data_IF_136787519742
#
_entry.id   IF_136787519742
#
_cell.length_a   1.000
_cell.length_b   1.000
_cell.length_c   1.000
_cell.angle_alpha   90.00
_cell.angle_beta   90.00
_cell.angle_gamma   90.00
#
_symmetry.space_group_name_H-M   'P 1'
#
loop_
_entity.id
_entity.type
_entity.pdbx_description
1 polymer ?
#
# COMPACT_ATOMS: atom_id res chain seq x y z
N UNK A 1 -30.49 6.49 20.77
CA UNK A 1 -30.29 6.82 19.60
C UNK A 1 -29.05 5.31 20.10
N UNK A 2 -29.11 4.42 18.97
CA UNK A 2 -28.12 3.39 19.40
C UNK A 2 -26.94 3.42 18.58
N UNK A 3 -25.67 4.47 18.91
CA UNK A 3 -24.60 4.88 18.13
C UNK A 3 -23.35 3.65 18.52
N UNK A 4 -24.01 2.41 18.03
CA UNK A 4 -22.94 1.60 18.00
C UNK A 4 -22.17 2.02 16.81
N UNK A 5 -20.73 1.80 17.01
CA UNK A 5 -19.86 2.36 15.80
C UNK A 5 -19.90 1.32 14.35
N UNK A 6 -20.22 1.79 13.45
CA UNK A 6 -20.14 0.42 12.36
C UNK A 6 -19.00 0.16 12.43
N UNK A 7 -18.69 -0.99 12.68
CA UNK A 7 -17.46 -1.89 12.48
C UNK A 7 -17.83 -2.96 11.41
N UNK A 8 -17.02 -2.74 10.09
CA UNK A 8 -17.26 -3.37 8.68
C UNK A 8 -16.14 -3.71 8.65
N UNK A 9 -16.73 -5.43 8.19
CA UNK A 9 -14.87 -6.36 7.96
C UNK A 9 -14.72 -5.76 5.71
N UNK A 10 -13.55 -4.85 5.85
CA UNK A 10 -13.43 -4.97 4.66
C UNK A 10 -12.17 -5.74 3.57
N UNK A 11 -11.67 -6.45 4.49
CA UNK A 11 -10.65 -7.32 4.11
C UNK A 11 -9.85 -8.27 4.67
N UNK A 12 -8.93 -8.63 5.08
CA UNK A 12 -7.73 -9.61 5.51
C UNK A 12 -7.70 -10.96 4.70
N UNK A 13 -6.68 -11.99 5.47
CA UNK A 13 -6.83 -13.33 4.73
C UNK A 13 -6.97 -14.50 6.08
N UNK A 14 -6.58 -15.92 5.99
CA UNK A 14 -6.20 -16.46 6.92
C UNK A 14 -5.39 -16.09 7.86
N UNK A 15 -5.74 -15.80 9.30
CA UNK A 15 -5.33 -15.63 10.48
C UNK A 15 -5.03 -13.81 10.89
N UNK A 16 -5.88 -13.05 9.70
CA UNK A 16 -5.80 -11.92 9.98
C UNK A 16 -7.16 -11.12 9.52
N UNK A 17 -7.43 -10.04 10.13
CA UNK A 17 -9.10 -9.08 9.82
C UNK A 17 -8.58 -7.85 9.63
N UNK A 18 -8.99 -6.84 8.44
CA UNK A 18 -8.78 -6.04 8.28
C UNK A 18 -10.13 -5.15 8.34
N UNK A 19 -10.44 -4.18 9.15
CA UNK A 19 -11.73 -3.72 9.95
C UNK A 19 -12.01 -2.49 9.17
N UNK A 20 -12.78 -1.95 9.08
CA UNK A 20 -12.89 -0.36 9.13
C UNK A 20 -14.23 0.32 9.57
N UNK A 21 -13.95 0.95 10.75
CA UNK A 21 -14.25 1.46 11.87
C UNK A 21 -13.86 2.92 12.21
N UNK A 22 -15.19 3.41 12.95
CA UNK A 22 -14.91 5.25 12.90
C UNK A 22 -14.03 6.27 11.61
N UNK A 23 -13.86 5.93 10.82
CA UNK A 23 -12.59 6.55 9.45
C UNK A 23 -10.96 6.12 9.98
N UNK A 24 -11.01 4.84 10.79
CA UNK A 24 -9.84 4.51 10.77
C UNK A 24 -9.76 2.73 10.42
N UNK A 25 -8.81 1.85 9.69
CA UNK A 25 -8.16 0.74 9.55
C UNK A 25 -8.26 0.18 10.89
N UNK A 26 -8.67 -0.97 11.28
CA UNK A 26 -7.82 -1.99 12.21
C UNK A 26 -7.43 -3.22 11.49
N UNK A 27 -6.23 -3.45 11.33
CA UNK A 27 -5.78 -4.99 11.32
C UNK A 27 -5.29 -5.79 12.23
N UNK A 28 -6.03 -6.76 12.46
CA UNK A 28 -5.88 -7.67 13.61
C UNK A 28 -5.78 -8.89 13.13
N UNK A 29 -5.05 -9.68 13.75
CA UNK A 29 -4.47 -10.53 13.92
C UNK A 29 -5.55 -11.81 14.60
N UNK A 30 -6.23 -13.16 13.77
CA UNK A 30 -7.27 -13.71 14.63
C UNK A 30 -6.97 -15.04 15.03
N UNK A 31 -7.16 -15.78 16.68
CA UNK A 31 -6.58 -16.32 17.13
C UNK A 31 -8.10 -17.47 17.10
N UNK A 32 -7.89 -18.54 15.95
CA UNK A 32 -8.98 -19.42 15.83
C UNK A 32 -8.36 -20.70 15.94
N UNK A 33 -7.48 -21.01 16.52
CA UNK A 33 -6.89 -21.65 16.91
C UNK A 33 -5.74 -23.03 15.83
N UNK A 34 -6.01 -22.46 15.17
CA UNK A 34 -5.94 -23.42 13.89
C UNK A 34 -4.29 -22.74 13.63
N UNK A 35 -4.56 -21.06 13.10
CA UNK A 35 -3.13 -20.24 12.83
C UNK A 35 -1.95 -20.70 13.60
N UNK A 36 -2.64 -20.87 15.26
CA UNK A 36 -1.29 -21.21 16.40
C UNK A 36 -0.66 -22.71 16.11
N UNK A 37 -1.44 -23.47 15.64
CA UNK A 37 -1.22 -24.87 15.54
C UNK A 37 0.04 -25.25 14.29
N UNK A 38 -0.43 -24.29 13.35
CA UNK A 38 -0.07 -24.20 11.95
C UNK A 38 1.12 -23.07 12.08
N UNK A 39 1.89 -22.56 12.81
CA UNK A 39 2.43 -21.25 13.45
C UNK A 39 2.31 -20.11 12.48
N UNK A 40 1.50 -20.07 11.42
CA UNK A 40 0.90 -18.73 11.30
C UNK A 40 0.27 -17.49 11.76
N UNK A 41 -0.14 -18.06 13.38
CA UNK A 41 -0.39 -16.82 14.10
C UNK A 41 0.92 -15.83 14.23
N UNK A 42 2.42 -16.63 14.45
CA UNK A 42 3.26 -15.89 14.73
C UNK A 42 4.07 -14.87 13.34
N UNK A 43 3.44 -15.50 12.11
CA UNK A 43 3.64 -15.20 10.99
C UNK A 43 3.17 -13.74 10.84
N UNK A 44 1.86 -14.12 11.22
CA UNK A 44 0.81 -12.66 11.14
C UNK A 44 0.63 -11.64 12.09
N UNK A 45 1.37 -11.70 13.20
CA UNK A 45 1.95 -10.89 14.36
C UNK A 45 2.89 -10.60 13.93
N UNK A 46 4.35 -11.04 13.33
CA UNK A 46 5.48 -10.61 12.44
C UNK A 46 4.86 -9.34 11.23
N UNK A 47 3.95 -9.78 10.63
CA UNK A 47 3.57 -9.21 9.39
C UNK A 47 3.02 -7.95 9.71
N UNK A 48 1.82 -7.95 11.15
CA UNK A 48 1.54 -6.61 11.56
C UNK A 48 2.66 -5.41 12.36
N UNK A 49 3.39 -6.46 13.46
CA UNK A 49 4.59 -5.34 12.92
C UNK A 49 5.77 -5.00 12.49
N UNK A 50 5.59 -6.00 11.48
CA UNK A 50 7.08 -5.37 10.49
C UNK A 50 5.95 -4.11 9.67
N UNK A 51 4.72 -3.91 9.34
CA UNK A 51 4.00 -2.87 8.87
C UNK A 51 4.19 -1.90 9.28
N UNK A 52 3.66 -2.34 10.72
CA UNK A 52 3.97 -0.51 11.65
C UNK A 52 4.96 -0.43 11.80
N UNK A 53 6.31 -1.08 11.64
CA UNK A 53 7.67 -0.47 11.41
C UNK A 53 7.91 0.41 10.12
N UNK A 54 6.87 -0.46 9.29
CA UNK A 54 7.32 0.63 7.63
C UNK A 54 6.37 2.09 7.55
N UNK A 55 5.50 1.69 8.00
CA UNK A 55 4.21 2.89 8.36
C UNK A 55 5.16 3.85 9.31
N UNK A 56 6.04 3.81 10.62
CA UNK A 56 6.37 4.75 11.11
C UNK A 56 7.99 5.59 10.11
N UNK A 57 8.21 4.58 9.35
CA UNK A 57 9.22 5.40 8.59
C UNK A 57 8.61 6.29 7.74
N UNK A 58 7.52 6.20 6.86
CA UNK A 58 6.86 6.85 6.05
C UNK A 58 6.10 7.53 6.50
N UNK A 59 5.78 8.07 8.07
CA UNK A 59 5.07 9.41 9.14
C UNK A 59 5.26 10.50 7.46
N UNK A 60 4.15 11.12 8.34
CA UNK A 60 4.63 12.29 7.26
C UNK A 60 4.34 12.55 5.85
N UNK A 61 4.55 11.45 5.32
CA UNK A 61 5.33 11.59 3.52
C UNK A 61 4.16 11.87 2.88
N UNK A 62 2.71 11.43 2.92
CA UNK A 62 1.91 11.34 2.31
C UNK A 62 1.54 9.77 1.68
N UNK A 63 2.27 9.31 1.19
CA UNK A 63 2.41 8.28 0.01
C UNK A 63 2.00 6.49 0.91
N UNK A 64 1.44 6.66 2.28
CA UNK A 64 0.69 5.74 3.12
C UNK A 64 0.00 6.00 3.84
N UNK A 65 -0.61 4.87 4.87
CA UNK A 65 -1.67 5.43 5.83
C UNK A 65 -0.66 5.98 7.07
N UNK A 66 -1.12 7.21 7.79
CA UNK A 66 -0.91 7.17 9.24
C UNK A 66 -0.46 5.97 10.56
N UNK A 67 0.32 5.93 11.08
CA UNK A 67 -0.51 4.79 12.24
C UNK A 67 -0.38 5.69 13.58
N UNK A 68 -1.75 5.03 13.73
CA UNK A 68 -2.10 5.96 14.80
C UNK A 68 -1.97 5.09 16.29
N UNK A 69 -2.47 3.14 16.15
CA UNK A 69 -1.62 2.89 17.48
C UNK A 69 -1.23 1.33 16.96
N UNK A 70 -0.33 0.83 17.55
CA UNK A 70 0.12 -0.54 17.76
C UNK A 70 0.09 -1.25 19.00
N UNK A 71 -0.50 -2.26 19.12
CA UNK A 71 -0.24 -3.62 19.83
C UNK A 71 0.25 -4.38 19.03
N UNK A 72 0.08 -5.77 20.30
CA UNK A 72 1.13 -7.52 19.38
C UNK A 72 0.21 -7.99 18.48
N UNK A 73 -1.04 -7.71 19.03
CA UNK A 73 -1.74 -8.67 17.93
C UNK A 73 -2.65 -7.80 16.74
N UNK A 74 -2.71 -6.02 16.66
CA UNK A 74 -3.53 -5.18 15.59
C UNK A 74 -2.40 -4.39 15.84
N UNK A 75 -2.62 -3.54 14.99
CA UNK A 75 -2.64 -1.77 14.63
C UNK A 75 -3.82 -1.11 14.22
N UNK A 76 -3.51 -0.36 14.13
CA UNK A 76 -4.72 0.91 13.77
C UNK A 76 -4.36 2.04 12.96
N UNK A 77 -4.81 1.86 11.42
CA UNK A 77 -3.88 3.21 10.86
C UNK A 77 -5.23 4.10 10.22
N UNK A 78 -4.67 5.43 9.44
CA UNK A 78 -5.61 6.41 9.22
C UNK A 78 -6.73 5.58 7.65
N UNK A 79 -7.66 5.32 7.61
CA UNK A 79 -8.55 5.12 6.60
C UNK A 79 -8.01 6.09 5.35
N UNK A 80 -7.85 5.22 4.13
CA UNK A 80 -7.61 6.17 3.16
C UNK A 80 -9.01 5.78 2.21
N UNK A 81 -9.54 7.23 2.13
CA UNK A 81 -10.76 7.21 1.29
C UNK A 81 -9.83 6.96 -0.40
N UNK A 82 -10.13 6.61 -1.40
CA UNK A 82 -10.48 6.39 -3.04
C UNK A 82 -10.83 7.40 -2.98
N UNK A 83 -10.61 8.06 -4.58
CA UNK A 83 -11.40 9.30 -5.14
C UNK A 83 -10.90 8.63 -6.64
N UNK A 84 -11.75 8.95 -7.62
CA UNK A 84 -11.12 8.57 -9.02
C UNK A 84 -10.19 9.57 -9.28
N UNK A 85 -9.58 9.10 -10.07
CA UNK A 85 -8.30 10.05 -10.72
C UNK A 85 -8.68 10.93 -12.18
N UNK A 86 -8.86 12.71 -11.72
CA UNK A 86 -9.17 13.85 -11.94
C UNK A 86 -8.60 13.91 -13.74
N UNK A 87 -7.02 13.92 -13.12
CA UNK A 87 -5.78 14.58 -13.88
C UNK A 87 -4.55 13.15 -13.78
N UNK A 88 -4.56 12.74 -15.30
CA UNK A 88 -3.59 11.73 -15.50
C UNK A 88 -2.33 11.33 -15.35
N UNK A 89 -2.00 12.92 -15.98
CA UNK A 89 -0.42 13.32 -15.92
C UNK A 89 0.21 13.80 -14.42
N UNK A 90 -0.79 14.47 -13.91
CA UNK A 90 -0.46 14.70 -12.36
C UNK A 90 -0.34 13.65 -11.40
N UNK A 91 -1.32 12.32 -11.72
CA UNK A 91 -0.92 10.80 -10.81
C UNK A 91 0.51 10.98 -11.36
N UNK A 92 0.45 10.36 -12.42
CA UNK A 92 1.89 9.99 -13.02
C UNK A 92 2.75 11.01 -12.00
N UNK A 93 3.18 12.36 -12.14
CA UNK A 93 3.86 12.83 -11.70
C UNK A 93 3.59 12.46 -9.65
N UNK A 94 2.87 12.11 -9.20
CA UNK A 94 3.01 12.15 -7.82
C UNK A 94 3.33 10.64 -7.84
N UNK A 95 2.98 9.90 -8.51
CA UNK A 95 3.79 8.59 -8.94
C UNK A 95 5.14 8.53 -8.77
N UNK A 96 5.73 9.23 -9.37
CA UNK A 96 7.06 9.22 -9.45
C UNK A 96 7.51 9.82 -7.66
N UNK A 97 6.63 10.51 -7.24
CA UNK A 97 7.18 11.21 -5.63
C UNK A 97 7.18 9.91 -5.00
N UNK A 98 5.95 9.15 -4.84
CA UNK A 98 5.75 7.83 -4.36
C UNK A 98 7.02 6.95 -4.64
N UNK A 99 7.64 6.42 -5.63
CA UNK A 99 8.59 5.56 -6.10
C UNK A 99 9.41 6.34 -5.72
N UNK A 100 9.65 7.68 -5.84
CA UNK A 100 11.07 8.46 -5.04
C UNK A 100 11.12 8.10 -3.19
N UNK A 101 10.13 8.50 -2.58
CA UNK A 101 9.57 8.15 -1.16
C UNK A 101 10.44 6.79 -0.90
N UNK A 102 9.71 5.76 -1.11
CA UNK A 102 10.15 4.17 -0.95
C UNK A 102 11.28 3.54 -1.59
N UNK A 103 12.10 4.36 -2.13
CA UNK A 103 13.83 4.34 -2.45
C UNK A 103 14.50 5.03 -1.61
N UNK A 104 14.26 6.45 -1.24
CA UNK A 104 15.30 7.55 -0.50
C UNK A 104 15.14 6.74 0.93
N UNK A 105 14.20 6.18 1.39
CA UNK A 105 13.95 5.27 2.63
C UNK A 105 14.20 3.59 2.36
N UNK A 106 14.97 3.31 1.31
CA UNK A 106 15.37 2.44 1.08
C UNK A 106 14.48 0.99 1.13
N UNK A 107 12.83 1.04 0.90
CA UNK A 107 11.88 0.44 0.98
C UNK A 107 11.80 -0.62 -0.32
N UNK A 108 11.33 -1.65 -0.06
CA UNK A 108 10.73 -2.41 -1.23
C UNK A 108 9.07 -2.91 -0.30
N UNK A 109 7.90 -2.39 -1.32
CA UNK A 109 6.98 -2.89 -0.75
C UNK A 109 6.09 -4.12 -1.54
N UNK A 110 7.00 -4.67 -2.17
CA UNK A 110 6.66 -6.26 -2.61
C UNK A 110 5.60 -6.77 -2.84
N UNK A 111 4.19 -5.78 -3.06
CA UNK A 111 3.25 -6.46 -3.08
C UNK A 111 2.35 -5.60 -3.52
N UNK A 112 2.74 -4.56 -4.69
CA UNK A 112 1.92 -3.04 -5.00
C UNK A 112 1.03 -3.36 -6.51
N UNK A 113 0.19 -4.38 -5.87
CA UNK A 113 -0.80 -4.61 -6.72
C UNK A 113 -2.10 -3.26 -7.14
N UNK A 114 -3.28 -3.62 -7.83
CA UNK A 114 -4.21 -2.30 -8.00
C UNK A 114 -5.19 -2.62 -6.47
N UNK A 115 -4.85 -3.75 -5.75
CA UNK A 115 -5.93 -3.47 -4.67
C UNK A 115 -5.09 -3.08 -3.43
N UNK A 116 -3.86 -2.65 -3.23
CA UNK A 116 -2.81 -2.42 -2.65
C UNK A 116 -2.89 -0.73 -2.57
N UNK A 117 -3.28 -0.37 -4.02
CA UNK A 117 -2.87 1.56 -4.34
C UNK A 117 -4.06 1.90 -4.39
N UNK A 118 -4.27 2.90 -3.47
CA UNK A 118 -5.22 3.91 -3.53
C UNK A 118 -5.13 5.57 -4.36
N UNK A 119 -6.10 5.87 -5.29
CA UNK A 119 -5.82 7.15 -5.88
C UNK A 119 -6.48 8.35 -4.84
N UNK A 120 -6.25 9.11 -4.14
CA UNK A 120 -6.73 9.81 -3.30
C UNK A 120 -6.84 11.01 -4.14
N UNK A 121 -7.86 12.69 -3.76
CA UNK A 121 -7.54 13.71 -4.20
C UNK A 121 -6.48 14.53 -4.58
N UNK A 122 -6.50 14.88 -5.42
CA UNK A 122 -5.71 15.62 -6.64
C UNK A 122 -4.85 14.70 -6.54
N UNK A 123 -5.26 13.29 -7.47
CA UNK A 123 -4.81 12.16 -7.99
C UNK A 123 -3.40 12.23 -7.32
N UNK A 124 -3.45 12.07 -6.06
CA UNK A 124 -2.39 11.69 -4.83
C UNK A 124 -2.49 9.56 -5.35
N UNK A 125 -1.26 9.10 -5.31
CA UNK A 125 -1.13 7.70 -5.16
C UNK A 125 -0.85 7.33 -3.68
N UNK A 126 -1.11 6.72 -3.20
CA UNK A 126 -1.38 6.38 -1.38
C UNK A 126 -1.03 4.66 -1.58
N UNK A 127 -0.32 3.90 -1.23
CA UNK A 127 0.21 2.25 -0.93
C UNK A 127 -0.43 1.86 0.18
N UNK A 128 -1.47 0.48 0.40
CA UNK A 128 -1.24 0.35 1.60
C UNK A 128 -0.86 -1.00 1.98
N UNK A 129 -0.92 -1.80 2.90
CA UNK A 129 -0.43 -3.33 3.29
C UNK A 129 0.69 -3.83 2.93
N UNK A 130 1.63 -2.77 3.69
CA UNK A 130 3.13 -3.08 3.88
C UNK A 130 3.41 -4.31 4.11
N UNK A 131 2.66 -5.51 5.35
CA UNK A 131 3.05 -6.35 5.57
C UNK A 131 4.33 -7.04 5.20
N UNK A 132 4.39 -7.36 3.94
CA UNK A 132 5.43 -7.98 2.85
C UNK A 132 6.31 -7.08 2.84
N UNK A 133 6.65 -5.68 3.12
CA UNK A 133 7.57 -4.67 2.89
C UNK A 133 8.63 -5.02 3.28
N UNK A 134 9.78 -4.94 2.84
CA UNK A 134 11.04 -4.67 3.68
C UNK A 134 12.17 -3.44 2.79
N UNK A 135 13.05 -3.50 3.88
CA UNK A 135 14.26 -2.48 3.29
C UNK A 135 15.67 -3.26 2.40
N UNK A 136 16.38 -2.65 1.41
CA UNK A 136 16.97 -3.02 0.63
C UNK A 136 17.98 -3.73 1.18
N UNK A 137 18.42 -3.69 2.32
CA UNK A 137 19.18 -4.51 3.10
C UNK A 137 19.17 -5.55 4.08
N UNK A 138 17.82 -6.17 4.11
CA UNK A 138 16.92 -7.04 4.00
C UNK A 138 17.08 -8.26 3.21
N UNK A 139 17.19 -9.70 3.46
CA UNK A 139 16.92 -10.61 2.46
C UNK A 139 15.52 -10.51 1.70
N UNK A 140 15.54 -10.27 0.84
CA UNK A 140 14.47 -10.39 -0.10
C UNK A 140 13.77 -11.67 -0.50
N UNK A 141 12.23 -11.42 0.21
CA UNK A 141 11.79 -13.03 -0.04
C UNK A 141 11.69 -13.61 -1.31
N UNK A 142 11.54 -15.00 -1.38
CA UNK A 142 11.53 -15.58 -2.08
C UNK A 142 10.57 -15.65 -3.49
N UNK A 143 9.05 -15.41 -3.19
CA UNK A 143 8.44 -14.61 -3.78
C UNK A 143 7.91 -13.54 -4.90
N UNK A 144 9.54 -12.77 -4.61
CA UNK A 144 9.10 -11.81 -5.59
C UNK A 144 9.84 -11.59 -6.85
N UNK A 145 9.20 -11.91 -8.30
CA UNK A 145 9.70 -11.86 -9.41
C UNK A 145 10.07 -10.36 -10.29
N UNK A 146 9.30 -9.05 -9.53
CA UNK A 146 9.20 -8.28 -10.50
C UNK A 146 9.34 -6.96 -9.41
N UNK A 147 10.59 -6.09 -9.85
CA UNK A 147 10.43 -4.91 -8.81
C UNK A 147 8.60 -4.36 -8.77
N UNK A 148 8.82 -3.51 -7.74
CA UNK A 148 7.85 -2.20 -7.41
C UNK A 148 7.25 -1.26 -8.20
N UNK A 149 8.36 -1.14 -8.99
CA UNK A 149 8.55 -0.30 -10.24
C UNK A 149 7.46 -0.83 -11.64
N UNK A 150 7.54 -2.16 -11.85
CA UNK A 150 6.86 -2.15 -12.88
C UNK A 150 5.32 -2.76 -12.59
N UNK A 151 4.94 -2.81 -11.49
CA UNK A 151 3.27 -2.60 -10.97
C UNK A 151 2.89 -0.97 -11.17
N UNK A 152 4.34 -0.30 -10.85
CA UNK A 152 3.85 0.81 -10.59
C UNK A 152 3.76 1.81 -11.90
N UNK A 153 4.25 1.10 -12.87
CA UNK A 153 4.21 2.08 -14.48
C UNK A 153 2.93 0.93 -14.94
N UNK A 154 2.52 -0.29 -14.52
CA UNK A 154 1.09 -0.64 -15.17
C UNK A 154 0.18 0.22 -14.55
N UNK A 155 0.41 0.53 -13.49
CA UNK A 155 -0.74 1.42 -13.05
C UNK A 155 -0.45 2.40 -12.91
N UNK A 156 0.27 3.70 -13.71
CA UNK A 156 0.49 4.55 -14.50
C UNK A 156 -0.25 4.71 -15.83
N UNK A 157 -0.16 3.45 -16.36
CA UNK A 157 -0.92 3.52 -17.72
C UNK A 157 -2.08 3.21 -17.03
N UNK A 158 -2.57 2.40 -16.92
CA UNK A 158 -4.04 2.02 -16.53
C UNK A 158 -4.93 3.06 -16.14
N UNK A 159 -4.39 4.16 -14.57
CA UNK A 159 -5.61 4.75 -13.99
C UNK A 159 -4.90 6.07 -14.74
N UNK A 160 -4.16 6.42 -15.32
CA UNK A 160 -4.07 7.48 -16.34
C UNK A 160 -4.65 7.62 -17.60
N UNK A 161 -5.00 5.60 -17.99
CA UNK A 161 -5.95 6.06 -19.14
C UNK A 161 -6.83 6.29 -18.89
N UNK A 162 -7.71 5.61 -17.77
CA UNK A 162 -9.41 5.78 -17.57
C UNK A 162 -9.47 7.44 -17.19
N UNK A 163 -8.69 8.26 -16.51
CA UNK A 163 -8.75 9.97 -16.46
C UNK A 163 -8.66 10.71 -17.83
N UNK A 164 -8.32 10.00 -19.07
CA UNK A 164 -8.30 10.20 -20.26
C UNK A 164 -9.12 9.60 -21.38
N UNK A 165 -10.07 10.40 -22.35
CA UNK A 165 -10.73 9.51 -23.48
C UNK A 165 -9.50 9.21 -24.45
N UNK A 166 -8.25 9.90 -24.34
CA UNK A 166 -7.35 9.09 -25.24
C UNK A 166 -6.71 8.28 -24.86
N UNK A 167 -6.03 7.53 -25.44
CA UNK A 167 -4.89 6.87 -24.89
C UNK A 167 -3.75 7.02 -25.13
N UNK A 168 -2.89 6.61 -24.23
CA UNK A 168 -1.57 7.25 -24.30
C UNK A 168 -0.60 6.98 -25.48
N UNK A 169 -0.02 7.69 -25.99
CA UNK A 169 1.04 7.58 -27.02
C UNK A 169 2.66 6.96 -26.76
N UNK A 170 2.77 5.59 -27.57
CA UNK A 170 3.81 5.22 -27.44
C UNK A 170 4.96 6.09 -26.68
N UNK A 171 5.11 7.02 -27.54
CA UNK A 171 6.11 8.26 -26.51
C UNK A 171 5.98 8.88 -25.39
N UNK A 172 4.30 8.80 -24.52
CA UNK A 172 4.75 9.10 -23.44
C UNK A 172 4.87 8.24 -22.71
N UNK A 173 4.23 6.64 -23.02
CA UNK A 173 4.96 5.85 -22.10
C UNK A 173 6.25 5.41 -22.34
N UNK A 174 6.98 5.22 -23.13
CA UNK A 174 8.57 5.60 -22.91
C UNK A 174 9.12 6.94 -22.08
N UNK A 175 8.56 8.01 -22.39
CA UNK A 175 9.29 8.93 -21.23
C UNK A 175 8.87 8.50 -19.71
N UNK A 176 7.68 8.17 -19.40
CA UNK A 176 7.47 7.30 -18.02
C UNK A 176 8.71 6.22 -17.91
N UNK A 177 8.37 5.25 -18.40
CA UNK A 177 10.06 4.25 -18.43
C UNK A 177 11.31 4.75 -18.27
N UNK A 178 11.54 5.87 -18.62
CA UNK A 178 12.71 6.55 -18.67
C UNK A 178 12.82 7.52 -17.50
N UNK A 179 12.04 8.51 -16.95
CA UNK A 179 11.75 8.95 -15.89
C UNK A 179 11.94 8.00 -14.44
N UNK A 180 11.18 7.13 -14.14
CA UNK A 180 10.84 6.08 -12.96
C UNK A 180 11.77 5.11 -13.14
N UNK A 181 12.58 4.45 -14.05
CA UNK A 181 13.87 3.74 -14.31
C UNK A 181 14.82 5.08 -13.66
N UNK A 182 14.96 6.16 -14.02
CA UNK A 182 16.57 6.97 -13.56
C UNK A 182 16.26 7.37 -12.47
N UNK A 183 15.37 7.07 -11.62
CA UNK A 183 15.20 7.72 -9.88
C UNK A 183 16.42 6.30 -9.34
N UNK A 184 17.54 7.10 -9.14
CA UNK A 184 18.43 6.40 -8.29
C UNK A 184 18.08 6.39 -6.72
#
# INVERSE_FOLDING_TARGET
MDTSPTSVRVGGHYGLEVIHENDVIVKRVTFDGVCEVDGRLWENKKAIANEARILRILAGTGVAPELIEQHDDYIVETYIKAEPCEDGEQFRRNLVRLLWILRRHEIHHDDLTSQNMFVCANSVPVAVDFHEAHLYDEVCPPKHRSPDFFYLLKWAATVASEAHPTPDTPRIIRRWFSVCGSLR
#
